data_IF_521168857327
#
_entry.id   IF_521168857327
#
_cell.length_a   1.000
_cell.length_b   1.000
_cell.length_c   1.000
_cell.angle_alpha   90.00
_cell.angle_beta   90.00
_cell.angle_gamma   90.00
#
_symmetry.space_group_name_H-M   'P 1'
#
loop_
_entity.id
_entity.type
_entity.pdbx_description
1 polymer ?
#
# COMPACT_ATOMS: atom_id res chain seq x y z
N UNK A 1 -26.07 21.31 -7.10
CA UNK A 1 -25.48 20.79 -5.56
C UNK A 1 -24.32 20.28 -5.66
N UNK A 2 -23.51 21.26 -5.17
CA UNK A 2 -21.91 20.59 -4.66
C UNK A 2 -22.15 19.54 -3.17
N UNK A 3 -21.81 18.42 -3.89
CA UNK A 3 -22.09 17.86 -2.29
C UNK A 3 -21.25 17.92 -1.66
N UNK A 4 -21.19 18.08 -0.12
CA UNK A 4 -19.99 17.90 0.51
C UNK A 4 -19.12 17.07 0.97
N UNK A 5 -18.20 17.05 0.21
CA UNK A 5 -17.37 15.93 0.40
C UNK A 5 -16.69 15.73 1.54
N UNK A 6 -17.16 14.85 2.29
CA UNK A 6 -16.60 14.62 3.67
C UNK A 6 -15.28 14.71 3.79
N UNK A 7 -13.88 13.90 2.81
CA UNK A 7 -12.74 14.07 2.58
C UNK A 7 -11.82 15.65 2.45
N UNK A 8 -12.94 16.74 2.37
CA UNK A 8 -12.74 17.83 2.11
C UNK A 8 -12.96 18.71 2.90
N UNK A 9 -13.81 18.15 4.41
CA UNK A 9 -13.76 18.89 5.41
C UNK A 9 -12.75 19.68 6.09
N UNK A 10 -13.09 21.30 6.16
CA UNK A 10 -12.34 22.19 6.51
C UNK A 10 -12.13 22.54 7.70
N UNK A 11 -12.58 21.43 8.66
CA UNK A 11 -12.08 21.02 9.85
C UNK A 11 -10.39 20.42 9.88
N UNK A 12 -10.20 19.78 8.60
CA UNK A 12 -9.06 19.03 8.61
C UNK A 12 -8.06 19.94 8.34
N UNK A 13 -7.11 20.30 9.69
CA UNK A 13 -5.96 20.69 9.51
C UNK A 13 -4.73 19.98 9.62
N UNK A 14 -3.90 20.35 8.59
CA UNK A 14 -2.55 19.60 8.97
C UNK A 14 -2.24 20.28 10.15
N UNK A 15 -0.83 19.33 10.63
CA UNK A 15 -0.01 19.70 11.89
C UNK A 15 0.59 20.95 11.43
N UNK A 16 0.43 22.16 12.44
CA UNK A 16 0.81 23.61 12.82
C UNK A 16 2.60 23.23 12.84
N UNK A 17 3.17 24.48 12.50
CA UNK A 17 4.80 24.39 12.71
C UNK A 17 5.32 23.82 13.61
N UNK A 18 4.46 24.23 14.75
CA UNK A 18 4.81 24.24 15.91
C UNK A 18 5.00 22.97 16.78
N UNK A 19 3.69 21.80 16.29
CA UNK A 19 3.93 20.76 16.51
C UNK A 19 4.86 19.69 15.28
N UNK A 20 5.01 20.12 14.27
CA UNK A 20 6.23 20.12 13.56
C UNK A 20 7.25 19.66 13.80
N UNK A 21 7.76 21.17 14.58
CA UNK A 21 9.20 21.32 14.98
C UNK A 21 9.18 20.50 16.38
N UNK A 22 8.50 20.50 17.34
CA UNK A 22 7.94 19.64 18.69
C UNK A 22 8.39 18.11 18.39
N UNK A 23 8.14 16.99 17.32
CA UNK A 23 8.05 16.01 16.65
C UNK A 23 9.43 15.97 16.26
N UNK A 24 9.76 16.68 15.61
CA UNK A 24 11.42 17.10 14.74
C UNK A 24 12.48 17.37 16.06
N UNK A 25 12.76 18.38 17.05
CA UNK A 25 12.85 18.81 17.76
C UNK A 25 13.38 17.93 19.14
N UNK A 26 12.15 17.21 20.00
CA UNK A 26 11.88 17.09 21.15
C UNK A 26 11.82 15.10 20.91
N UNK A 27 11.82 14.72 19.76
CA UNK A 27 11.65 13.65 19.22
C UNK A 27 10.41 12.55 19.93
N UNK A 28 9.10 13.47 19.95
CA UNK A 28 7.59 13.35 20.35
C UNK A 28 7.47 12.69 19.70
N UNK A 29 7.00 11.50 20.05
CA UNK A 29 6.70 10.10 19.02
C UNK A 29 4.99 10.35 18.69
N UNK A 30 4.32 10.15 18.17
CA UNK A 30 2.69 10.09 18.31
C UNK A 30 2.38 8.94 19.22
N UNK A 31 1.35 9.10 19.86
CA UNK A 31 1.20 8.02 20.32
C UNK A 31 0.56 6.69 19.90
N UNK A 32 0.34 6.70 18.36
CA UNK A 32 0.08 5.24 17.40
C UNK A 32 1.64 5.35 16.71
N UNK A 33 2.39 4.40 16.84
CA UNK A 33 3.63 3.82 15.50
C UNK A 33 2.16 3.74 14.14
N UNK A 34 1.46 2.93 13.97
CA UNK A 34 0.75 2.66 12.78
C UNK A 34 -0.93 2.63 12.75
N UNK A 35 -1.42 3.03 12.24
CA UNK A 35 -2.80 2.55 11.79
C UNK A 35 -3.09 1.97 10.27
N UNK A 36 -3.38 0.43 10.61
CA UNK A 36 -3.54 -0.24 9.06
C UNK A 36 -5.20 -0.28 9.08
N UNK A 37 -5.32 0.37 7.92
CA UNK A 37 -6.96 0.36 7.40
C UNK A 37 -7.26 0.02 6.09
N UNK A 38 -8.05 -1.11 6.02
CA UNK A 38 -9.20 -2.01 4.87
C UNK A 38 -9.92 -0.82 4.16
N UNK A 39 -9.11 -0.66 3.07
CA UNK A 39 -10.04 0.75 2.42
C UNK A 39 -11.20 0.11 1.75
N UNK A 40 -10.59 -1.53 1.51
CA UNK A 40 -11.60 -2.28 0.26
C UNK A 40 -11.29 -3.40 0.48
N UNK A 41 -12.24 -4.79 0.44
CA UNK A 41 -12.19 -5.92 0.41
C UNK A 41 -12.54 -6.33 -0.53
N UNK A 42 -12.36 -5.72 -1.69
CA UNK A 42 -12.61 -5.87 -3.33
C UNK A 42 -11.17 -6.67 -3.32
N UNK A 43 -11.07 -7.77 -4.50
CA UNK A 43 -9.95 -7.90 -4.75
C UNK A 43 -10.34 -8.71 -5.89
N UNK A 44 -9.14 -9.00 -6.96
CA UNK A 44 -9.44 -9.88 -8.43
C UNK A 44 -9.08 -11.56 -7.72
N UNK A 45 -7.63 -11.46 -7.25
CA UNK A 45 -6.63 -12.75 -6.71
C UNK A 45 -7.39 -13.48 -6.07
N UNK A 46 -7.63 -15.20 -6.17
CA UNK A 46 -7.93 -15.80 -5.90
C UNK A 46 -7.03 -16.59 -4.91
N UNK A 47 -6.03 -16.19 -4.32
CA UNK A 47 -4.90 -16.70 -3.19
C UNK A 47 -5.35 -17.72 -2.66
N UNK A 48 -4.93 -18.86 -2.38
CA UNK A 48 -5.11 -19.88 -1.65
C UNK A 48 -5.61 -19.67 0.10
N UNK A 49 -4.84 -19.26 0.69
CA UNK A 49 -4.83 -19.05 2.09
C UNK A 49 -5.25 -17.56 2.14
N UNK A 50 -5.60 -16.91 1.19
CA UNK A 50 -6.34 -15.50 1.45
C UNK A 50 -8.19 -15.79 2.19
N UNK A 51 -8.43 -14.93 3.12
CA UNK A 51 -9.81 -15.46 3.24
C UNK A 51 -10.96 -15.08 2.60
N UNK A 52 -11.00 -13.82 1.80
CA UNK A 52 -11.18 -13.94 0.38
C UNK A 52 -11.73 -14.88 -0.48
N UNK A 53 -10.73 -15.92 -0.12
CA UNK A 53 -11.00 -17.44 -1.07
C UNK A 53 -11.41 -18.08 -0.41
N UNK A 54 -11.21 -18.39 0.88
CA UNK A 54 -11.54 -19.69 1.58
C UNK A 54 -12.56 -19.54 2.20
N UNK A 55 -13.48 -18.10 2.52
CA UNK A 55 -14.52 -17.65 3.38
C UNK A 55 -15.13 -16.91 2.23
N UNK A 56 -14.95 -17.56 0.76
CA UNK A 56 -16.00 -17.11 -0.36
C UNK A 56 -17.11 -16.90 0.08
N UNK A 57 -17.99 -17.99 0.37
CA UNK A 57 -19.80 -17.72 0.66
C UNK A 57 -20.24 -16.85 1.71
N UNK A 58 -19.17 -15.91 2.96
CA UNK A 58 -19.65 -15.13 3.70
C UNK A 58 -19.09 -14.11 3.51
N UNK A 59 -18.37 -13.91 2.41
CA UNK A 59 -17.14 -12.68 2.17
C UNK A 59 -18.16 -11.82 1.64
N UNK A 60 -17.63 -10.52 1.70
CA UNK A 60 -18.64 -9.42 0.88
C UNK A 60 -17.30 -7.96 0.47
N UNK A 61 -17.40 -7.92 -1.39
CA UNK A 61 -16.80 -7.56 -1.96
C UNK A 61 -17.90 -5.76 -1.47
N UNK A 62 -16.52 -4.97 -0.48
CA UNK A 62 -17.26 -3.54 -0.44
C UNK A 62 -15.91 -2.93 -1.16
N UNK A 63 -16.32 -1.41 -1.13
CA UNK A 63 -15.43 -0.04 -0.66
C UNK A 63 -15.65 0.84 0.61
N UNK A 64 -14.79 1.15 1.61
CA UNK A 64 -14.93 1.84 2.42
C UNK A 64 -15.28 2.90 2.31
N UNK A 65 -16.80 3.50 2.72
CA UNK A 65 -17.46 4.80 2.08
C UNK A 65 -16.66 5.56 2.72
N UNK A 66 -16.53 7.27 1.99
CA UNK A 66 -15.88 8.44 2.58
C UNK A 66 -16.02 8.93 4.02
N UNK A 67 -17.04 9.24 4.20
CA UNK A 67 -17.34 9.24 5.59
C UNK A 67 -16.75 8.53 6.86
N UNK A 68 -16.99 7.44 6.70
CA UNK A 68 -15.87 6.47 7.50
C UNK A 68 -14.72 6.62 7.15
N UNK A 69 -14.00 7.00 6.63
CA UNK A 69 -12.65 7.04 6.14
C UNK A 69 -12.56 8.73 7.04
N UNK A 70 -13.40 9.58 6.54
CA UNK A 70 -13.63 10.85 6.61
C UNK A 70 -13.39 10.94 8.37
N UNK A 71 -14.18 9.90 9.38
CA UNK A 71 -14.33 9.80 10.65
C UNK A 71 -12.78 9.42 11.53
N UNK A 72 -12.20 8.89 10.59
CA UNK A 72 -11.05 8.33 11.46
C UNK A 72 -9.78 9.39 11.65
N UNK A 73 -10.22 10.49 10.82
CA UNK A 73 -9.07 11.77 10.62
C UNK A 73 -8.60 12.02 12.45
N UNK A 74 -9.27 11.69 13.74
CA UNK A 74 -8.87 12.27 15.22
C UNK A 74 -7.57 10.72 15.02
N UNK A 75 -7.95 9.74 14.60
CA UNK A 75 -6.89 8.45 14.68
C UNK A 75 -5.73 8.94 13.55
N UNK A 76 -6.00 9.24 12.66
CA UNK A 76 -4.99 9.71 11.87
C UNK A 76 -3.86 10.64 12.69
N UNK A 77 -4.63 11.41 13.22
CA UNK A 77 -3.50 12.64 14.00
C UNK A 77 -2.55 12.26 14.76
N UNK A 78 -3.12 11.24 15.22
CA UNK A 78 -2.21 10.21 16.36
C UNK A 78 -1.27 9.30 16.23
N UNK A 79 -1.26 9.12 14.67
CA UNK A 79 -0.44 8.65 14.19
C UNK A 79 0.62 8.41 13.08
N UNK A 80 1.55 7.78 13.47
CA UNK A 80 2.89 8.27 12.87
C UNK A 80 3.11 8.08 11.38
N UNK A 81 2.22 6.92 11.19
CA UNK A 81 1.92 6.20 10.13
C UNK A 81 0.41 5.70 9.28
N UNK A 82 0.03 5.67 8.33
CA UNK A 82 -1.40 4.76 7.87
C UNK A 82 -0.39 3.66 6.96
N UNK A 83 -1.26 2.61 6.74
CA UNK A 83 -0.57 2.06 6.23
C UNK A 83 -2.37 1.59 5.31
N UNK A 84 -2.73 1.58 4.32
CA UNK A 84 -4.03 1.53 3.92
C UNK A 84 -4.05 0.36 2.96
N UNK A 85 -4.46 -0.47 3.85
CA UNK A 85 -3.91 -2.11 3.68
C UNK A 85 -4.82 -3.48 4.33
N UNK A 86 -5.42 -4.17 3.59
CA UNK A 86 -6.65 -5.31 4.29
C UNK A 86 -6.55 -6.72 3.63
N UNK A 87 -7.46 -7.65 3.46
CA UNK A 87 -7.72 -8.56 2.60
C UNK A 87 -7.89 -7.82 0.68
N UNK A 88 -8.39 -7.04 0.63
CA UNK A 88 -8.60 -6.43 -1.05
C UNK A 88 -7.61 -6.11 -1.38
N UNK A 89 -7.66 -5.57 -1.98
CA UNK A 89 -6.75 -4.99 -3.44
C UNK A 89 -7.23 -3.61 -3.08
N UNK A 90 -6.16 -2.50 -2.73
CA UNK A 90 -6.34 -1.23 -2.32
C UNK A 90 -6.70 -0.33 -3.23
N UNK A 91 -5.40 -0.54 -4.35
CA UNK A 91 -5.79 0.46 -5.88
C UNK A 91 -6.72 0.06 -6.54
N UNK A 92 -7.92 -0.98 -6.11
CA UNK A 92 -9.21 -0.90 -6.66
C UNK A 92 -10.19 0.03 -6.00
N UNK A 93 -9.75 0.59 -4.73
CA UNK A 93 -10.64 1.99 -4.20
C UNK A 93 -10.21 2.82 -5.05
N UNK A 94 -11.66 3.33 -5.85
CA UNK A 94 -11.99 4.26 -6.74
C UNK A 94 -11.35 5.43 -5.68
N UNK A 95 -11.83 6.60 -4.81
CA UNK A 95 -10.91 7.12 -3.99
C UNK A 95 -9.71 6.95 -2.98
N UNK A 96 -8.73 5.73 -3.12
CA UNK A 96 -7.60 5.23 -2.88
C UNK A 96 -6.85 6.35 -2.84
N UNK A 97 -7.00 7.38 -3.67
CA UNK A 97 -5.47 8.34 -3.81
C UNK A 97 -5.94 9.65 -2.84
N UNK A 98 -7.98 9.96 -2.34
CA UNK A 98 -8.24 11.24 -1.78
C UNK A 98 -7.93 10.40 0.11
N UNK A 99 -8.04 9.40 0.09
CA UNK A 99 -7.41 8.64 1.61
C UNK A 99 -5.94 8.60 2.01
N UNK A 100 -5.23 8.24 0.91
CA UNK A 100 -4.11 9.00 0.87
C UNK A 100 -3.33 10.26 1.24
N UNK A 101 -4.09 11.05 0.25
CA UNK A 101 -3.67 12.99 0.55
C UNK A 101 -4.59 13.00 2.16
N UNK A 102 -5.54 12.65 2.48
CA UNK A 102 -5.95 13.20 3.58
C UNK A 102 -5.19 12.25 5.07
N UNK A 103 -4.87 11.21 4.95
CA UNK A 103 -3.75 10.56 5.96
C UNK A 103 -2.46 11.52 5.97
N UNK A 104 -2.34 11.46 4.46
CA UNK A 104 -0.61 12.61 4.98
C UNK A 104 -1.12 13.97 5.44
N UNK A 105 -2.27 14.41 5.27
CA UNK A 105 -2.87 15.81 5.38
C UNK A 105 -2.60 15.52 7.07
N UNK A 106 -3.33 14.63 8.43
CA UNK A 106 -3.08 14.11 9.14
C UNK A 106 -1.17 14.44 9.71
N UNK A 107 -0.67 13.97 8.53
CA UNK A 107 0.91 14.06 9.23
C UNK A 107 1.23 12.56 9.20
N UNK A 108 0.49 12.15 8.52
CA UNK A 108 1.07 10.16 8.50
C UNK A 108 1.83 10.01 7.41
N UNK A 109 2.99 9.31 7.77
CA UNK A 109 3.71 8.81 6.25
C UNK A 109 2.82 7.37 6.19
N UNK A 110 2.64 7.57 4.50
CA UNK A 110 1.16 6.45 4.09
C UNK A 110 2.08 5.70 3.30
N UNK A 111 1.74 4.11 3.38
CA UNK A 111 2.10 2.99 2.88
C UNK A 111 1.01 2.19 2.72
N UNK A 112 1.50 1.40 1.58
CA UNK A 112 0.11 0.02 0.84
C UNK A 112 0.75 -0.63 1.02
N UNK A 113 0.21 -1.92 0.43
CA UNK A 113 0.66 -3.70 -0.07
C UNK A 113 -0.41 -3.90 -1.38
N UNK A 114 -0.04 -4.11 -2.82
CA UNK A 114 -0.88 -4.24 -3.97
C UNK A 114 -0.22 -5.60 -4.45
N UNK A 115 -1.31 -6.37 -4.88
CA UNK A 115 -1.07 -7.27 -5.72
C UNK A 115 -0.46 -7.27 -7.10
N UNK A 116 -0.60 -5.90 -7.36
CA UNK A 116 -0.03 -5.43 -8.82
C UNK A 116 -0.92 -5.70 -10.18
N UNK A 117 -1.74 -6.48 -9.66
CA UNK A 117 -2.90 -6.64 -11.23
C UNK A 117 -3.12 -5.95 -11.90
N UNK A 118 -3.94 -4.67 -10.87
CA UNK A 118 -4.41 -4.08 -11.94
C UNK A 118 -3.19 -2.80 -12.27
N UNK A 119 -2.26 -2.85 -11.74
CA UNK A 119 -0.64 -1.58 -12.04
C UNK A 119 -0.67 -1.40 -13.59
N UNK A 120 -0.82 -0.41 -14.43
CA UNK A 120 -0.66 0.39 -15.80
C UNK A 120 0.07 1.48 -15.40
N UNK A 121 0.45 1.75 -16.38
CA UNK A 121 1.92 2.97 -16.77
C UNK A 121 1.25 4.69 -15.70
N UNK A 122 0.01 4.74 -16.09
CA UNK A 122 -0.87 5.81 -15.73
C UNK A 122 -0.62 5.58 -14.49
N UNK A 123 -1.12 4.50 -13.62
CA UNK A 123 -1.78 4.13 -12.15
C UNK A 123 -0.25 3.78 -11.65
N UNK A 124 0.47 4.32 -12.50
CA UNK A 124 2.51 3.81 -11.40
C UNK A 124 2.81 5.40 -11.28
N UNK A 125 2.51 6.08 -12.47
CA UNK A 125 2.93 8.00 -11.95
C UNK A 125 1.94 8.01 -11.24
N UNK A 126 0.61 8.05 -10.99
CA UNK A 126 -0.08 8.47 -10.21
C UNK A 126 0.62 8.12 -8.91
N UNK A 127 0.85 6.66 -8.67
CA UNK A 127 1.68 6.44 -7.71
C UNK A 127 2.50 7.16 -7.10
N UNK A 128 3.64 7.31 -8.11
CA UNK A 128 4.83 7.97 -7.78
C UNK A 128 4.24 9.63 -7.78
N UNK A 129 3.62 10.22 -8.06
CA UNK A 129 3.24 11.76 -7.83
C UNK A 129 1.99 11.86 -6.51
N UNK A 130 1.23 11.01 -5.73
CA UNK A 130 0.75 10.63 -5.14
C UNK A 130 1.47 11.30 -4.01
N UNK A 131 2.64 11.19 -3.77
CA UNK A 131 3.32 11.52 -2.58
C UNK A 131 3.17 10.11 -1.13
N UNK A 132 3.12 9.03 -1.26
CA UNK A 132 2.92 7.92 -0.77
C UNK A 132 4.82 7.88 -0.14
N UNK A 133 5.07 7.25 0.67
CA UNK A 133 5.97 6.75 1.63
C UNK A 133 6.54 5.57 0.99
N UNK A 134 5.50 4.64 1.04
CA UNK A 134 6.08 2.99 0.57
C UNK A 134 5.08 2.83 -0.40
N UNK A 135 5.47 1.59 -1.22
CA UNK A 135 4.38 0.56 -1.56
C UNK A 135 5.06 -0.64 -1.77
N UNK A 136 4.70 -1.63 -1.36
CA UNK A 136 4.69 -3.14 -0.95
C UNK A 136 4.51 -4.00 -2.36
N UNK A 137 4.94 -4.74 -2.86
CA UNK A 137 4.35 -5.40 -3.70
C UNK A 137 4.33 -7.12 -3.36
N UNK A 138 3.19 -7.45 -3.77
CA UNK A 138 3.15 -8.86 -2.37
C UNK A 138 3.36 -9.98 -3.70
N UNK A 139 4.14 -11.62 -2.75
CA UNK A 139 4.82 -12.54 -3.17
C UNK A 139 4.38 -13.39 -2.38
N UNK A 140 4.21 -15.13 -2.81
CA UNK A 140 4.40 -15.86 -2.19
C UNK A 140 5.72 -16.86 -2.73
N UNK A 141 6.23 -16.31 -3.48
CA UNK A 141 7.08 -17.00 -5.00
C UNK A 141 8.46 -16.02 -5.39
N UNK A 142 9.33 -16.57 -5.73
CA UNK A 142 10.44 -16.42 -6.41
C UNK A 142 10.68 -16.47 -8.06
N UNK A 143 9.46 -17.13 -9.08
CA UNK A 143 9.32 -17.92 -9.36
C UNK A 143 7.24 -18.03 -9.93
N UNK A 144 7.55 -18.20 -11.27
CA UNK A 144 5.87 -18.46 -11.98
C UNK A 144 5.14 -19.94 -10.83
N UNK A 145 5.95 -20.68 -10.72
CA UNK A 145 5.65 -22.30 -9.93
C UNK A 145 5.51 -21.69 -8.44
N UNK A 146 6.31 -21.64 -7.84
CA UNK A 146 6.46 -20.99 -6.49
C UNK A 146 5.42 -20.15 -5.98
N UNK A 147 5.20 -19.18 -6.88
CA UNK A 147 4.40 -18.30 -6.46
C UNK A 147 2.73 -18.52 -7.05
N UNK A 148 2.24 -19.89 -7.19
CA UNK A 148 1.14 -20.48 -7.83
C UNK A 148 0.22 -20.46 -6.75
N UNK A 149 0.03 -20.47 -5.30
CA UNK A 149 -0.42 -20.12 -4.20
C UNK A 149 -1.14 -18.82 -4.19
N UNK A 150 -0.50 -18.01 -5.13
CA UNK A 150 -1.32 -16.65 -5.37
C UNK A 150 -2.32 -16.70 -6.78
N UNK A 151 -3.39 -17.39 -6.48
CA UNK A 151 -4.37 -17.61 -8.03
C UNK A 151 -4.37 -16.84 -8.36
N UNK A 152 -5.17 -16.64 -9.71
CA UNK A 152 -5.42 -15.06 -10.36
C UNK A 152 -4.37 -14.40 -10.12
N UNK A 153 -3.45 -13.97 -9.29
CA UNK A 153 -2.08 -13.45 -9.44
C UNK A 153 -0.61 -13.68 -10.16
N UNK A 154 -0.73 -14.13 -11.45
CA UNK A 154 0.55 -14.32 -12.28
C UNK A 154 1.76 -13.31 -11.70
N UNK A 155 2.83 -14.19 -11.76
CA UNK A 155 4.11 -13.82 -10.52
C UNK A 155 4.96 -12.77 -11.93
N UNK A 156 4.90 -13.08 -12.90
CA UNK A 156 4.99 -12.12 -13.98
C UNK A 156 4.41 -10.72 -13.91
N UNK A 157 2.98 -11.13 -14.21
CA UNK A 157 2.23 -9.84 -13.86
C UNK A 157 3.13 -8.94 -12.69
N UNK A 158 3.13 -9.20 -11.64
CA UNK A 158 3.70 -8.62 -10.47
C UNK A 158 4.98 -8.03 -10.59
N UNK A 159 6.01 -8.56 -11.19
CA UNK A 159 7.35 -8.33 -11.82
C UNK A 159 6.82 -6.65 -12.45
N UNK A 160 6.31 -7.06 -13.62
CA UNK A 160 5.86 -6.11 -14.41
C UNK A 160 5.40 -4.60 -13.69
N UNK A 161 4.55 -5.06 -12.52
CA UNK A 161 4.10 -4.20 -11.78
C UNK A 161 4.98 -3.01 -11.10
N UNK A 162 6.12 -4.01 -10.56
CA UNK A 162 7.03 -3.02 -9.56
C UNK A 162 8.17 -2.51 -11.06
N UNK A 163 8.33 -3.52 -12.42
CA UNK A 163 8.85 -2.48 -13.28
C UNK A 163 8.23 -1.21 -13.55
N UNK A 164 6.71 -1.11 -14.10
CA UNK A 164 6.30 0.16 -14.14
C UNK A 164 6.29 1.06 -13.28
N UNK A 165 6.11 0.82 -11.70
CA UNK A 165 6.28 1.76 -10.86
C UNK A 165 7.84 2.39 -10.78
N UNK A 166 8.80 1.23 -10.70
CA UNK A 166 10.09 1.95 -11.18
C UNK A 166 10.45 2.73 -12.32
N UNK A 167 9.70 2.43 -13.35
CA UNK A 167 9.99 3.56 -14.43
C UNK A 167 9.29 4.58 -14.41
N UNK A 168 8.26 4.48 -13.84
CA UNK A 168 7.62 6.14 -13.15
C UNK A 168 8.66 7.11 -12.35
N UNK A 169 8.97 6.74 -11.71
CA UNK A 169 10.16 6.55 -10.83
C UNK A 169 11.34 7.72 -11.46
N UNK A 170 11.82 6.82 -12.33
CA UNK A 170 12.80 7.28 -13.24
C UNK A 170 12.51 8.22 -13.99
N UNK A 171 11.39 8.14 -14.76
CA UNK A 171 10.95 9.70 -15.84
C UNK A 171 10.41 10.75 -14.77
N UNK A 172 9.92 10.24 -13.89
CA UNK A 172 10.05 11.71 -12.64
C UNK A 172 11.23 12.46 -12.61
N UNK A 173 11.03 13.61 -13.09
CA UNK A 173 12.56 14.46 -12.96
C UNK A 173 13.28 14.48 -11.92
N UNK A 174 14.30 14.32 -11.63
CA UNK A 174 15.54 13.98 -10.92
C UNK A 174 15.80 14.76 -9.67
N UNK A 175 15.13 16.05 -10.03
CA UNK A 175 15.16 17.23 -8.82
C UNK A 175 13.98 16.67 -7.62
N UNK A 176 13.16 16.10 -7.82
CA UNK A 176 12.05 15.74 -6.44
C UNK A 176 12.52 14.13 -6.73
N UNK A 177 13.43 13.81 -5.60
CA UNK A 177 14.08 12.84 -5.10
C UNK A 177 12.17 12.59 -4.50
N UNK A 178 11.31 11.24 -5.33
CA UNK A 178 10.27 10.54 -4.79
C UNK A 178 10.61 9.90 -3.69
N UNK A 179 10.03 10.27 -2.46
CA UNK A 179 10.42 9.11 -1.05
C UNK A 179 9.77 8.20 -1.43
N UNK A 180 9.14 7.31 -2.37
CA UNK A 180 8.62 6.41 -2.25
C UNK A 180 9.40 5.19 -2.67
N UNK A 181 9.61 4.74 -1.30
CA UNK A 181 10.54 2.87 -1.50
C UNK A 181 9.71 2.40 -2.11
N UNK A 182 9.70 1.27 -2.88
CA UNK A 182 8.93 0.38 -3.55
C UNK A 182 9.99 -0.75 -2.71
N UNK A 183 8.87 -1.73 -1.90
CA UNK A 183 8.82 -2.74 -1.29
C UNK A 183 9.05 -4.63 -1.99
N UNK A 184 9.38 -5.47 -1.48
CA UNK A 184 8.54 -6.63 -1.75
C UNK A 184 8.04 -7.03 -0.44
N UNK A 185 6.36 -7.87 -0.37
CA UNK A 185 6.00 -7.89 0.83
C UNK A 185 6.10 -9.90 0.56
N UNK A 186 6.97 -10.84 0.96
CA UNK A 186 6.66 -11.96 1.08
C UNK A 186 6.42 -12.64 1.51
N UNK A 187 5.39 -13.61 1.49
CA UNK A 187 4.67 -14.66 2.35
C UNK A 187 5.54 -15.80 2.49
N UNK A 188 5.93 -16.27 3.70
CA UNK A 188 6.71 -17.60 3.37
C UNK A 188 5.83 -18.55 3.83
N UNK A 189 5.30 -19.62 2.90
CA UNK A 189 4.93 -20.77 2.97
C UNK A 189 5.42 -22.07 3.44
N UNK A 190 5.03 -22.72 4.25
CA UNK A 190 5.45 -23.97 5.01
C UNK A 190 6.33 -24.66 3.95
N UNK A 191 5.06 -24.73 2.96
CA UNK A 191 5.37 -25.85 1.43
C UNK A 191 6.54 -25.53 0.44
N UNK A 192 6.73 -24.14 0.92
CA UNK A 192 7.75 -23.57 0.07
C UNK A 192 8.71 -22.40 0.28
N UNK A 193 9.52 -23.49 1.55
CA UNK A 193 10.62 -22.13 2.38
C UNK A 193 11.78 -22.28 1.14
N UNK A 194 12.16 -23.26 0.20
CA UNK A 194 13.44 -23.22 -0.62
C UNK A 194 13.23 -22.23 -1.38
N UNK A 195 11.82 -21.80 -1.39
CA UNK A 195 11.70 -20.74 -2.73
C UNK A 195 11.77 -19.17 -2.24
N UNK A 196 12.47 -18.96 -0.95
CA UNK A 196 12.90 -18.25 -0.45
C UNK A 196 14.35 -17.66 -0.68
N UNK A 197 15.05 -18.34 -0.53
CA UNK A 197 16.77 -18.44 -1.52
C UNK A 197 16.79 -17.49 -2.76
N UNK A 198 15.75 -17.74 -3.53
CA UNK A 198 15.71 -16.77 -5.01
C UNK A 198 15.53 -15.44 -4.40
N UNK A 199 15.12 -15.16 -3.49
CA UNK A 199 14.71 -13.61 -3.12
C UNK A 199 15.57 -12.05 -3.22
N UNK A 200 16.66 -12.57 -2.63
CA UNK A 200 17.90 -11.89 -2.73
C UNK A 200 18.12 -11.84 -4.43
N UNK A 201 18.35 -12.26 -5.50
CA UNK A 201 18.05 -12.29 -7.22
C UNK A 201 17.15 -11.45 -7.64
N UNK A 202 15.72 -12.09 -7.32
CA UNK A 202 14.68 -11.16 -7.70
C UNK A 202 14.70 -9.31 -7.48
N UNK A 203 15.08 -9.46 -6.16
CA UNK A 203 15.23 -8.27 -5.60
C UNK A 203 16.05 -7.11 -6.60
N UNK A 204 17.66 -7.94 -6.88
CA UNK A 204 18.56 -7.61 -7.94
C UNK A 204 17.57 -7.16 -8.90
N UNK A 205 17.30 -7.97 -9.89
CA UNK A 205 16.48 -7.74 -10.83
C UNK A 205 15.38 -7.23 -10.94
N UNK A 206 14.45 -6.53 -10.03
CA UNK A 206 13.41 -6.07 -10.15
C UNK A 206 13.81 -4.52 -9.39
N UNK A 207 15.59 -3.99 -9.11
CA UNK A 207 16.01 -3.00 -8.37
C UNK A 207 15.11 -2.54 -7.22
N UNK A 208 15.02 -3.66 -6.58
CA UNK A 208 14.13 -3.70 -4.92
C UNK A 208 14.78 -4.19 -3.99
N UNK A 209 15.24 -2.83 -2.99
CA UNK A 209 16.30 -2.99 -2.19
C UNK A 209 15.88 -3.65 -0.77
N UNK A 210 14.14 -3.97 -0.43
CA UNK A 210 13.97 -4.04 0.59
C UNK A 210 13.05 -5.25 0.64
N UNK A 211 12.69 -6.12 1.08
CA UNK A 211 11.70 -7.04 1.40
C UNK A 211 11.08 -6.88 3.23
N UNK A 212 10.30 -7.51 2.91
CA UNK A 212 9.56 -7.87 3.98
C UNK A 212 8.95 -9.21 4.08
N UNK A 213 9.26 -10.48 5.09
CA UNK A 213 9.41 -11.83 4.94
C UNK A 213 7.91 -11.78 6.00
N UNK A 214 7.37 -12.53 5.84
CA UNK A 214 5.81 -12.95 6.63
C UNK A 214 5.32 -13.99 6.57
N UNK A 215 4.86 -14.98 7.54
CA UNK A 215 4.63 -16.26 7.60
C UNK A 215 3.17 -16.38 7.83
N UNK A 216 2.39 -17.30 7.63
CA UNK A 216 0.92 -17.52 8.04
C UNK A 216 0.71 -18.09 9.41
#
# INVERSE_FOLDING_TARGET
>A
MIGNDPLRNPAFRAPGLGERLRELLLGERRPLDCVQVEVTSCCAGRCVYCPHTTQAAFWRSRHMPDVVFAALWPLLRRSGRAHLQGWGEPLLHPRFFDFAALARKAGCQVSSTSCGLCMDADLAARIVQSGMDMLAFSLAGTDAASNAARSGVPFERVCEAVRLVRAAQHASDARKETALEVHLAYLLLADRIDAAAGLPRLMAELDVRTAVISTL
#
